data_IF_670395506192
#
_entry.id   IF_670395506192
#
_cell.length_a   1.000
_cell.length_b   1.000
_cell.length_c   1.000
_cell.angle_alpha   90.00
_cell.angle_beta   90.00
_cell.angle_gamma   90.00
#
_symmetry.space_group_name_H-M   'P 1'
#
loop_
_entity.id
_entity.type
_entity.pdbx_description
1 polymer ?
#
# COMPACT_ATOMS: atom_id res chain seq x y z
N UNK A 1 5.17 -8.12 -5.49
CA UNK A 1 4.94 -8.79 -4.46
C UNK A 1 4.49 -10.02 -4.35
N UNK A 2 5.22 -11.30 -3.05
CA UNK A 2 4.53 -12.44 -3.14
C UNK A 2 3.02 -12.95 -3.29
N UNK A 3 2.29 -11.81 -2.60
CA UNK A 3 0.83 -11.93 -2.73
C UNK A 3 0.41 -11.81 -4.11
N UNK A 4 1.11 -10.82 -4.95
CA UNK A 4 0.74 -10.38 -6.06
C UNK A 4 -0.18 -11.54 -6.82
N UNK A 5 0.83 -12.92 -6.79
CA UNK A 5 0.85 -14.50 -7.53
C UNK A 5 -0.73 -15.19 -7.33
N UNK A 6 -1.03 -15.07 -5.93
CA UNK A 6 -2.43 -15.54 -5.02
C UNK A 6 -3.29 -14.95 -5.83
N UNK A 7 -3.39 -13.09 -5.64
CA UNK A 7 -4.59 -12.81 -5.99
C UNK A 7 -4.40 -12.72 -7.90
N UNK A 8 -3.20 -13.15 -8.69
CA UNK A 8 -3.22 -12.97 -10.28
C UNK A 8 -4.23 -14.35 -10.33
N UNK A 9 -3.99 -15.62 -9.74
CA UNK A 9 -4.69 -17.04 -9.90
C UNK A 9 -5.99 -16.77 -9.71
N UNK A 10 -6.23 -15.78 -8.75
CA UNK A 10 -8.10 -15.42 -8.22
C UNK A 10 -8.13 -14.26 -9.65
N UNK A 11 -7.62 -13.92 -10.42
CA UNK A 11 -8.14 -12.94 -11.32
C UNK A 11 -8.10 -11.64 -11.07
N UNK A 12 -7.43 -11.33 -10.12
CA UNK A 12 -7.81 -9.58 -9.59
C UNK A 12 -6.63 -9.35 -10.71
N UNK A 13 -7.42 -7.74 -10.74
CA UNK A 13 -6.22 -6.92 -11.81
C UNK A 13 -5.52 -6.35 -10.28
N UNK A 14 -4.10 -6.17 -11.17
CA UNK A 14 -3.35 -5.96 -10.14
C UNK A 14 -2.29 -5.23 -10.84
N UNK A 15 -1.91 -3.61 -9.97
CA UNK A 15 -1.14 -2.87 -10.20
C UNK A 15 -0.18 -2.97 -9.26
N UNK A 16 1.20 -2.08 -9.95
CA UNK A 16 2.48 -2.37 -8.97
C UNK A 16 3.16 -1.49 -8.87
N UNK A 17 3.25 -0.47 -7.98
CA UNK A 17 3.92 0.81 -7.62
C UNK A 17 5.28 0.69 -6.59
N UNK A 18 6.11 1.56 -7.43
CA UNK A 18 7.56 1.18 -6.79
C UNK A 18 7.87 2.67 -7.12
N UNK A 19 8.50 3.02 -5.96
CA UNK A 19 9.09 4.28 -6.14
C UNK A 19 10.77 4.76 -7.19
N UNK A 20 11.08 3.37 -7.45
CA UNK A 20 12.19 3.49 -8.29
C UNK A 20 11.65 2.93 -9.47
N UNK A 21 10.82 2.57 -9.46
CA UNK A 21 10.00 1.73 -10.80
C UNK A 21 9.48 2.87 -11.53
N UNK A 22 8.79 4.23 -11.16
CA UNK A 22 8.12 4.88 -11.91
C UNK A 22 8.18 6.53 -10.82
N UNK A 23 8.63 7.32 -11.94
CA UNK A 23 9.03 8.91 -11.35
C UNK A 23 7.68 9.54 -10.65
N UNK A 24 6.48 9.14 -11.12
CA UNK A 24 4.78 9.79 -10.72
C UNK A 24 4.56 8.83 -9.97
N UNK A 25 4.49 7.64 -9.41
CA UNK A 25 4.39 6.59 -8.87
C UNK A 25 2.96 6.99 -8.07
N UNK A 26 2.68 7.85 -7.37
CA UNK A 26 1.28 8.16 -6.59
C UNK A 26 0.73 8.76 -7.47
N UNK A 27 0.78 9.52 -8.41
CA UNK A 27 -0.44 9.95 -9.42
C UNK A 27 -0.78 9.35 -10.06
N UNK A 28 0.51 8.04 -10.51
CA UNK A 28 -0.72 6.93 -11.40
C UNK A 28 -1.50 5.95 -10.50
N UNK A 29 -0.83 5.71 -9.29
CA UNK A 29 -1.47 4.95 -8.28
C UNK A 29 -2.75 5.87 -7.96
N UNK A 30 -2.95 6.98 -7.56
CA UNK A 30 -3.94 7.99 -6.92
C UNK A 30 -5.74 7.73 -8.55
N UNK A 31 -4.78 7.79 -9.81
CA UNK A 31 -5.60 7.85 -10.25
C UNK A 31 -6.06 6.38 -10.81
N UNK A 32 -5.12 5.16 -10.41
CA UNK A 32 -6.03 3.92 -10.60
C UNK A 32 -6.90 3.43 -10.19
N UNK A 33 -7.29 3.61 -8.73
CA UNK A 33 -7.30 3.09 -7.78
C UNK A 33 -8.76 3.25 -7.12
N UNK A 34 -9.35 4.14 -8.25
CA UNK A 34 -11.19 4.54 -7.81
C UNK A 34 -12.06 2.85 -7.52
N UNK A 35 -11.67 2.27 -8.52
CA UNK A 35 -12.34 0.29 -8.03
C UNK A 35 -11.82 -0.24 -7.39
N UNK A 36 -10.38 0.13 -6.67
CA UNK A 36 -9.83 -0.79 -5.76
C UNK A 36 -10.41 -1.95 -4.83
N UNK A 37 -10.41 -2.57 -4.16
CA UNK A 37 -10.50 -3.59 -3.27
C UNK A 37 -10.03 -3.01 -1.88
N UNK A 38 -9.10 -2.89 -2.61
CA UNK A 38 -7.98 -2.62 -1.11
C UNK A 38 -6.46 -1.72 -1.84
N UNK A 39 -5.68 -0.92 -0.98
CA UNK A 39 -4.39 -0.40 -1.04
C UNK A 39 -3.71 -1.73 -0.46
N UNK A 40 -2.69 -2.04 -1.09
CA UNK A 40 -1.43 -3.33 0.04
C UNK A 40 -0.24 -2.40 -0.02
N UNK A 41 0.34 -2.13 1.03
CA UNK A 41 1.52 -0.84 1.36
C UNK A 41 2.32 -2.07 1.87
N UNK A 42 3.63 -2.71 1.33
CA UNK A 42 4.70 -3.62 1.64
C UNK A 42 5.88 -2.72 2.20
N UNK A 43 6.03 -2.89 3.21
CA UNK A 43 7.08 -1.11 4.19
C UNK A 43 8.22 -2.67 5.01
N UNK A 44 9.74 -2.52 4.28
CA UNK A 44 10.66 -2.47 5.43
C UNK A 44 10.65 -1.50 6.07
N UNK A 45 11.64 -1.72 7.43
CA UNK A 45 12.30 -0.61 8.52
C UNK A 45 12.77 0.34 8.02
N UNK A 46 12.86 1.78 8.19
CA UNK A 46 13.46 2.87 7.99
C UNK A 46 12.28 4.01 6.80
N UNK A 47 13.24 3.96 6.11
CA UNK A 47 12.10 5.08 4.58
C UNK A 47 11.27 4.63 4.48
N UNK A 48 11.08 3.35 4.23
CA UNK A 48 10.14 2.85 3.32
C UNK A 48 8.84 3.07 4.42
N UNK A 49 8.72 2.96 5.63
CA UNK A 49 8.03 3.45 6.25
C UNK A 49 7.24 4.79 5.98
N UNK A 50 8.42 5.63 6.15
CA UNK A 50 7.54 7.37 5.93
C UNK A 50 7.33 7.52 4.47
N UNK A 51 7.79 6.78 3.49
CA UNK A 51 6.92 6.79 2.27
C UNK A 51 5.47 6.21 1.80
N UNK A 52 5.91 5.08 3.01
CA UNK A 52 4.24 4.62 3.00
C UNK A 52 3.47 4.84 3.27
N UNK A 53 3.55 5.89 4.89
CA UNK A 53 2.99 6.67 5.48
C UNK A 53 1.85 7.71 4.63
N UNK A 54 3.17 8.51 3.85
CA UNK A 54 2.98 9.20 2.94
C UNK A 54 1.75 9.46 2.29
N UNK A 55 2.17 7.75 1.57
CA UNK A 55 1.08 7.27 0.34
C UNK A 55 -0.25 7.08 1.01
N UNK A 56 0.09 6.33 2.02
CA UNK A 56 -1.74 6.30 3.04
C UNK A 56 -1.98 7.24 3.18
N UNK A 57 -1.72 7.93 3.99
CA UNK A 57 -2.41 9.81 3.60
C UNK A 57 -2.76 10.34 2.40
N UNK A 58 -2.23 10.30 1.42
CA UNK A 58 -2.73 10.62 -0.18
C UNK A 58 -3.91 9.51 0.31
N UNK A 59 -3.60 8.55 0.24
CA UNK A 59 -4.89 7.87 -0.73
C UNK A 59 -6.17 7.96 0.56
N UNK A 60 -5.87 7.51 2.14
CA UNK A 60 -7.00 7.65 2.37
C UNK A 60 -7.81 9.15 2.48
N UNK A 61 -7.22 10.41 1.95
CA UNK A 61 -7.67 11.75 1.43
C UNK A 61 -8.03 11.06 0.39
N UNK A 62 -8.21 10.56 -0.66
CA UNK A 62 -9.18 10.55 -1.85
C UNK A 62 -9.90 9.53 -1.81
N UNK A 63 -9.51 8.58 -1.40
CA UNK A 63 -10.59 7.05 -1.19
C UNK A 63 -10.58 6.70 0.55
N UNK A 64 -11.60 7.49 1.32
CA UNK A 64 -11.88 6.92 2.32
C UNK A 64 -12.16 5.87 2.81
N UNK A 65 -13.35 5.33 2.17
CA UNK A 65 -13.57 4.42 1.83
C UNK A 65 -13.41 2.65 1.26
N UNK A 66 -11.76 3.19 0.78
CA UNK A 66 -10.85 1.40 0.43
C UNK A 66 -10.39 1.58 1.32
N UNK A 67 -10.14 0.25 2.07
CA UNK A 67 -8.98 -0.26 3.02
C UNK A 67 -8.08 -0.37 3.26
N UNK A 68 -6.84 0.25 3.65
CA UNK A 68 -5.36 -0.08 3.65
C UNK A 68 -4.97 -1.14 3.79
N UNK A 69 -4.41 -1.86 3.33
CA UNK A 69 -3.57 -3.15 3.84
C UNK A 69 -1.84 -3.22 4.11
N UNK A 70 -1.52 -3.18 5.51
CA UNK A 70 -0.15 -2.93 5.70
C UNK A 70 0.53 -4.60 5.51
N UNK A 71 1.94 -4.70 5.35
CA UNK A 71 2.45 -5.80 5.21
C UNK A 71 4.03 -5.93 5.04
N UNK A 72 4.66 -6.40 4.75
CA UNK A 72 6.41 -6.69 4.76
C UNK A 72 6.75 -6.83 6.38
N UNK A 73 8.30 -6.83 6.29
CA UNK A 73 9.24 -7.18 7.59
C UNK A 73 8.58 -6.34 8.92
N UNK A 74 8.58 -4.89 8.45
CA UNK A 74 8.36 -4.49 10.22
C UNK A 74 6.48 -4.69 10.59
N UNK A 75 5.73 -4.61 9.62
CA UNK A 75 4.56 -5.11 10.47
C UNK A 75 4.36 -6.24 10.38
N UNK A 76 4.75 -7.21 10.28
CA UNK A 76 4.85 -8.26 10.65
C UNK A 76 5.89 -8.69 12.12
N UNK A 77 7.01 -7.87 12.63
CA UNK A 77 7.71 -8.03 13.43
C UNK A 77 7.03 -6.86 14.83
N UNK A 78 6.86 -6.02 14.33
CA UNK A 78 5.67 -5.05 15.73
C UNK A 78 4.11 -4.43 15.30
N UNK A 79 3.30 -5.71 14.93
CA UNK A 79 1.96 -5.25 14.58
C UNK A 79 1.36 -4.27 15.11
N UNK A 80 1.14 -4.54 16.67
CA UNK A 80 0.74 -3.58 17.57
C UNK A 80 1.51 -2.19 17.86
N UNK A 81 2.43 -1.65 16.95
CA UNK A 81 2.66 -0.65 17.11
C UNK A 81 2.68 -0.31 15.55
N UNK A 82 2.28 -0.96 14.88
CA UNK A 82 2.09 -0.34 13.21
C UNK A 82 0.72 0.15 13.68
N UNK A 83 -0.52 -1.01 14.19
CA UNK A 83 -1.70 -0.81 14.22
C UNK A 83 -1.74 0.50 14.66
N UNK A 84 -0.88 1.02 15.84
CA UNK A 84 -1.72 2.26 16.87
C UNK A 84 -1.14 3.72 15.50
N UNK A 85 -0.71 3.30 14.55
CA UNK A 85 -0.92 4.63 13.64
C UNK A 85 -2.73 4.60 13.06
N UNK A 86 -2.96 5.82 12.65
CA UNK A 86 -4.34 6.03 12.13
C UNK A 86 -4.37 6.00 10.62
N UNK A 87 -2.97 5.73 10.17
CA UNK A 87 -3.12 5.21 8.48
C UNK A 87 -2.26 4.04 8.26
N UNK A 88 -2.19 2.86 9.40
CA UNK A 88 -2.12 1.73 9.52
C UNK A 88 -3.38 0.72 9.06
#
# INVERSE_FOLDING_TARGET
MAISRILDKKKYKIHIYARHLQEKYIEELLSNAEDAVCLGISAMTGFQIQDGLRVAKLFKKKYPHIPIVWGGWHPSILPTQTAKNSYV
#
